data_IF_544554776922
#
_entry.id   IF_544554776922
#
_cell.length_a   1.000
_cell.length_b   1.000
_cell.length_c   1.000
_cell.angle_alpha   90.00
_cell.angle_beta   90.00
_cell.angle_gamma   90.00
#
_symmetry.space_group_name_H-M   'P 1'
#
loop_
_entity.id
_entity.type
_entity.pdbx_description
1 polymer ?
#
# COMPACT_ATOMS: atom_id res chain seq x y z
N UNK A 1 17.34 14.13 -49.90
CA UNK A 1 17.35 15.24 -48.89
C UNK A 1 16.43 16.15 -47.91
N UNK A 2 15.14 14.91 -48.39
CA UNK A 2 13.89 14.79 -47.92
C UNK A 2 13.56 13.74 -46.61
N UNK A 3 14.41 13.23 -46.41
CA UNK A 3 14.02 12.69 -45.32
C UNK A 3 13.63 13.47 -43.95
N UNK A 4 14.67 13.84 -43.81
CA UNK A 4 15.60 15.19 -42.90
C UNK A 4 14.32 16.11 -42.35
N UNK A 5 14.15 17.05 -43.28
CA UNK A 5 12.30 17.16 -43.45
C UNK A 5 11.23 17.01 -43.45
N UNK A 6 11.05 15.27 -43.45
CA UNK A 6 9.64 14.88 -42.82
C UNK A 6 9.96 14.40 -41.30
N UNK A 7 11.46 14.00 -40.81
CA UNK A 7 11.54 13.64 -39.52
C UNK A 7 11.65 15.39 -38.96
N UNK A 8 12.02 16.32 -39.31
CA UNK A 8 11.53 17.45 -38.62
C UNK A 8 10.16 17.93 -38.41
N UNK A 9 9.29 17.74 -39.74
CA UNK A 9 7.65 17.71 -39.82
C UNK A 9 6.79 17.35 -38.70
N UNK A 10 8.13 15.62 -38.31
CA UNK A 10 6.71 14.77 -37.34
C UNK A 10 7.21 15.61 -35.63
N UNK A 11 8.50 15.29 -35.17
CA UNK A 11 8.92 16.35 -34.47
C UNK A 11 8.21 17.53 -34.03
N UNK A 12 7.63 18.31 -34.76
CA UNK A 12 6.87 19.66 -34.62
C UNK A 12 5.15 19.48 -34.52
N UNK A 13 4.88 18.07 -35.02
CA UNK A 13 3.44 18.05 -34.98
C UNK A 13 3.16 17.48 -33.29
N UNK A 14 2.54 18.50 -32.38
CA UNK A 14 2.37 18.58 -31.40
C UNK A 14 1.23 17.17 -30.63
N UNK A 15 1.92 15.88 -30.43
CA UNK A 15 0.75 14.83 -29.89
C UNK A 15 0.20 15.22 -28.70
N UNK A 16 -1.49 15.13 -28.79
CA UNK A 16 -2.11 15.86 -27.12
C UNK A 16 -2.22 14.56 -26.67
N UNK A 17 -1.72 14.62 -25.10
CA UNK A 17 -1.35 14.10 -24.28
C UNK A 17 -2.56 14.39 -23.27
N UNK A 18 -3.11 13.29 -23.24
CA UNK A 18 -4.31 12.98 -21.97
C UNK A 18 -3.63 12.78 -20.94
N UNK A 19 -2.37 12.34 -20.26
CA UNK A 19 -2.08 12.18 -18.64
C UNK A 19 -1.35 13.19 -18.35
N UNK A 20 -2.33 14.53 -18.75
CA UNK A 20 -1.09 15.69 -18.17
C UNK A 20 -1.79 15.81 -16.41
N UNK A 21 -0.83 15.15 -15.62
CA UNK A 21 -1.50 15.23 -14.50
C UNK A 21 -0.99 16.89 -14.17
N UNK A 22 -2.39 17.99 -14.05
CA UNK A 22 -2.31 18.82 -13.39
C UNK A 22 -1.61 19.29 -12.09
N UNK A 23 -0.82 19.91 -11.47
CA UNK A 23 0.01 20.72 -9.77
C UNK A 23 -1.39 20.22 -9.16
N UNK A 24 -2.34 20.33 -9.07
CA UNK A 24 -3.27 19.86 -8.20
C UNK A 24 -3.62 19.06 -8.05
N UNK A 25 -3.98 17.70 -9.36
CA UNK A 25 -3.80 16.52 -9.03
C UNK A 25 -3.20 15.98 -8.74
N UNK A 26 -1.36 16.00 -9.26
CA UNK A 26 -0.54 15.73 -8.53
C UNK A 26 -0.52 16.12 -7.15
N UNK A 27 -0.64 16.91 -6.69
CA UNK A 27 -0.21 17.13 -5.19
C UNK A 27 -1.76 16.21 -3.78
N UNK A 28 -2.71 15.85 -4.62
CA UNK A 28 -3.80 15.40 -4.50
C UNK A 28 -3.11 14.05 -4.49
N UNK A 29 -2.99 13.68 -5.03
CA UNK A 29 -2.60 11.92 -5.06
C UNK A 29 -1.00 11.65 -4.22
N UNK A 30 -0.22 12.64 -4.00
CA UNK A 30 0.83 12.54 -3.15
C UNK A 30 0.35 12.89 -1.73
N UNK A 31 -0.99 13.30 -1.60
CA UNK A 31 -1.36 13.74 -0.44
C UNK A 31 -2.37 12.20 0.15
N UNK A 32 -2.94 11.29 -0.78
CA UNK A 32 -3.49 10.29 -0.40
C UNK A 32 -2.02 9.80 0.08
N UNK A 33 -1.25 9.25 -1.08
CA UNK A 33 -0.31 8.12 -0.67
C UNK A 33 0.08 8.65 0.33
N UNK A 34 0.80 9.57 1.25
CA UNK A 34 1.00 9.90 2.23
C UNK A 34 0.31 9.14 3.79
N UNK A 35 -1.12 9.91 3.65
CA UNK A 35 -2.08 9.57 4.42
C UNK A 35 -2.49 8.04 4.47
N UNK A 36 -2.27 7.58 3.10
CA UNK A 36 -2.91 6.38 3.35
C UNK A 36 -1.22 5.24 4.37
N UNK A 37 -0.35 5.75 3.88
CA UNK A 37 0.99 5.25 4.99
C UNK A 37 0.81 5.63 6.40
N UNK A 38 0.37 6.86 6.48
CA UNK A 38 -0.22 7.39 8.07
C UNK A 38 -1.00 6.67 8.76
N UNK A 39 -2.13 6.06 8.16
CA UNK A 39 -3.40 5.97 8.37
C UNK A 39 -2.64 4.22 8.79
N UNK A 40 -2.20 3.31 8.18
CA UNK A 40 -1.53 1.96 8.24
C UNK A 40 -0.44 2.11 9.49
N UNK A 41 0.19 3.34 9.81
CA UNK A 41 1.45 2.94 10.38
C UNK A 41 0.76 2.87 11.93
N UNK A 42 -0.63 4.16 11.75
CA UNK A 42 -1.55 4.33 13.43
C UNK A 42 -2.33 3.37 13.44
N UNK A 43 -2.65 2.66 12.42
CA UNK A 43 -3.49 0.95 12.47
C UNK A 43 -2.88 -0.10 13.16
N UNK A 44 -1.58 -0.35 12.46
CA UNK A 44 -0.44 -1.21 12.68
C UNK A 44 -0.23 -0.61 14.64
N UNK A 45 0.36 0.10 14.52
CA UNK A 45 0.70 0.43 16.16
C UNK A 45 -0.42 0.47 16.85
N UNK A 46 -1.86 0.98 16.91
CA UNK A 46 -3.20 0.71 17.32
C UNK A 46 -3.01 -0.98 17.97
N UNK A 47 -3.46 -1.74 16.64
CA UNK A 47 -3.56 -2.74 16.75
C UNK A 47 -2.22 -4.12 17.07
N UNK A 48 -1.28 -3.19 17.47
CA UNK A 48 0.25 -4.19 17.15
C UNK A 48 0.25 -5.58 18.32
N UNK A 49 -0.79 -5.86 19.44
CA UNK A 49 -1.00 -6.91 20.74
C UNK A 49 -2.39 -7.83 19.62
N UNK A 50 -3.20 -7.50 18.71
CA UNK A 50 -4.24 -7.94 18.15
C UNK A 50 -3.49 -8.32 17.14
N UNK A 51 -2.71 -7.66 16.12
CA UNK A 51 -2.11 -8.33 15.44
C UNK A 51 -1.38 -9.40 15.61
N UNK A 52 -0.36 -9.63 16.56
CA UNK A 52 0.43 -10.22 16.88
C UNK A 52 -0.30 -11.64 17.75
N UNK A 53 -1.69 -11.12 18.35
CA UNK A 53 -2.09 -12.53 18.64
C UNK A 53 -2.81 -13.36 17.20
N UNK A 54 -3.24 -12.27 16.15
CA UNK A 54 -3.53 -13.03 15.03
C UNK A 54 -2.35 -13.96 14.10
N UNK A 55 -1.25 -13.49 14.32
CA UNK A 55 -0.25 -13.95 13.98
C UNK A 55 0.45 -15.24 15.03
N UNK A 56 0.41 -15.05 16.03
CA UNK A 56 0.80 -15.48 16.82
C UNK A 56 -0.52 -16.99 17.37
N UNK A 57 -0.17 -18.36 16.91
CA UNK A 57 -1.43 -19.03 16.98
C UNK A 57 -1.27 -19.44 18.85
N UNK A 58 -2.34 -19.25 19.23
CA UNK A 58 -2.46 -20.00 20.64
C UNK A 58 -2.22 -20.86 20.98
N UNK A 59 -1.00 -21.36 21.51
CA UNK A 59 -1.31 -23.33 21.95
C UNK A 59 -1.85 -22.90 23.36
N UNK A 60 -2.92 -22.93 23.08
CA UNK A 60 -3.85 -23.71 24.36
C UNK A 60 -3.02 -24.63 25.17
N UNK A 61 -3.33 -24.47 26.48
CA UNK A 61 -2.67 -25.58 27.38
C UNK A 61 -3.43 -26.96 27.25
N UNK A 62 -3.29 -27.69 27.05
CA UNK A 62 -4.06 -29.28 27.32
C UNK A 62 -3.58 -28.95 28.42
N UNK A 63 -4.71 -28.73 29.77
CA UNK A 63 -4.90 -28.83 31.15
C UNK A 63 -5.73 -30.49 31.36
N UNK A 64 -5.28 -31.32 31.37
CA UNK A 64 -5.34 -32.98 31.52
C UNK A 64 -5.67 -32.82 33.23
N UNK A 65 -6.41 -32.76 33.95
CA UNK A 65 -7.25 -32.88 35.05
C UNK A 65 -7.47 -34.24 35.26
N UNK A 66 -6.25 -34.97 35.65
CA UNK A 66 -6.42 -36.80 36.30
C UNK A 66 -5.34 -36.16 37.66
N UNK A 67 -6.14 -36.65 38.44
CA UNK A 67 -5.37 -37.09 39.79
C UNK A 67 -6.09 -36.17 41.26
N UNK A 68 -7.85 -36.20 41.15
CA UNK A 68 -8.21 -36.19 42.11
C UNK A 68 -9.91 -37.66 42.57
N UNK A 69 -9.10 -38.12 42.50
CA UNK A 69 -9.94 -39.40 42.79
C UNK A 69 -9.26 -40.60 43.14
N UNK A 70 -8.70 -40.76 44.34
CA UNK A 70 -8.18 -41.99 44.95
C UNK A 70 -8.16 -41.94 46.70
N UNK A 71 -9.07 -41.38 47.31
CA UNK A 71 -9.45 -41.98 48.95
C UNK A 71 -9.95 -43.35 48.94
#
# INVERSE_FOLDING_TARGET
MNKLFNILILILLPTVSFAYIDPGSGSAIMSAIIGFFVAIGLAVKTYWYKLKSFFVKSKKHDKQDQNDAED
#
